data_IF_574260940035
#
_entry.id   IF_574260940035
#
_cell.length_a   1.000
_cell.length_b   1.000
_cell.length_c   1.000
_cell.angle_alpha   90.00
_cell.angle_beta   90.00
_cell.angle_gamma   90.00
#
_symmetry.space_group_name_H-M   'P 1'
#
loop_
_entity.id
_entity.type
_entity.pdbx_description
1 polymer ?
#
# COMPACT_ATOMS: atom_id res chain seq x y z
N UNK A 1 11.69 10.69 -8.32
CA UNK A 1 11.28 11.52 -6.88
C UNK A 1 10.85 10.42 -6.09
N UNK A 2 11.01 10.24 -5.18
CA UNK A 2 10.01 9.27 -4.14
C UNK A 2 8.51 8.89 -4.15
N UNK A 3 7.64 10.21 -4.56
CA UNK A 3 6.57 10.83 -4.66
C UNK A 3 6.14 10.00 -6.00
N UNK A 4 6.98 10.20 -6.70
CA UNK A 4 6.34 9.56 -8.16
C UNK A 4 6.39 8.09 -8.00
N UNK A 5 7.75 7.61 -7.58
CA UNK A 5 7.52 5.69 -7.64
C UNK A 5 6.20 5.43 -6.96
N UNK A 6 5.87 6.29 -5.82
CA UNK A 6 4.71 6.07 -4.75
C UNK A 6 3.42 5.87 -5.90
N UNK A 7 3.35 7.06 -6.75
CA UNK A 7 2.25 7.48 -7.19
C UNK A 7 2.19 6.11 -8.21
N UNK A 8 3.25 5.19 -9.07
CA UNK A 8 3.73 4.71 -10.23
C UNK A 8 2.78 3.00 -9.45
N UNK A 9 3.28 3.30 -8.13
CA UNK A 9 3.04 1.45 -6.86
C UNK A 9 1.88 1.78 -6.70
N UNK A 10 1.13 2.65 -6.24
CA UNK A 10 -0.31 2.86 -5.93
C UNK A 10 -1.05 2.38 -7.34
N UNK A 11 -0.87 3.20 -8.47
CA UNK A 11 -1.77 2.78 -9.48
C UNK A 11 -1.42 1.16 -10.16
N UNK A 12 -0.46 0.85 -9.83
CA UNK A 12 -0.36 -0.15 -10.28
C UNK A 12 -1.36 -1.43 -9.11
N UNK A 13 -0.85 -0.76 -7.75
CA UNK A 13 -2.01 -1.39 -6.96
C UNK A 13 -3.22 -1.49 -7.23
N UNK A 14 -3.53 -0.56 -7.69
CA UNK A 14 -5.18 -0.32 -8.03
C UNK A 14 -5.69 -1.01 -9.29
N UNK A 15 -4.89 -1.41 -10.02
CA UNK A 15 -4.83 -2.70 -11.14
C UNK A 15 -5.27 -3.82 -10.14
N UNK A 16 -4.21 -4.11 -9.67
CA UNK A 16 -4.36 -6.00 -8.72
C UNK A 16 -5.57 -5.75 -7.90
N UNK A 17 -6.17 -4.73 -8.00
CA UNK A 17 -7.16 -4.40 -6.82
C UNK A 17 -8.81 -4.81 -7.81
N UNK A 18 -8.25 -4.32 -8.88
CA UNK A 18 -9.68 -4.51 -9.97
C UNK A 18 -9.53 -6.18 -10.79
N UNK A 19 -8.36 -6.64 -10.25
CA UNK A 19 -8.15 -7.91 -10.96
C UNK A 19 -8.63 -9.27 -9.59
N UNK A 20 -9.55 -8.48 -8.61
CA UNK A 20 -9.91 -9.65 -7.36
C UNK A 20 -11.02 -9.72 -7.94
N UNK A 21 -11.39 -11.51 -7.45
CA UNK A 21 -12.86 -11.97 -7.84
C UNK A 21 -13.77 -11.16 -6.72
N UNK A 22 -15.10 -11.65 -6.77
CA UNK A 22 -16.04 -11.36 -5.92
C UNK A 22 -15.80 -11.41 -4.34
N UNK A 23 -15.49 -12.96 -4.45
CA UNK A 23 -15.21 -13.76 -2.85
C UNK A 23 -14.03 -12.99 -2.05
N UNK A 24 -13.35 -11.94 -2.68
CA UNK A 24 -11.71 -11.76 -2.16
C UNK A 24 -12.28 -10.39 -1.56
N UNK A 25 -13.76 -10.10 -0.82
CA UNK A 25 -14.04 -8.83 -0.55
C UNK A 25 -13.12 -8.67 0.64
N UNK A 26 -12.61 -9.39 1.06
CA UNK A 26 -11.55 -8.59 2.42
C UNK A 26 -10.60 -8.22 2.02
N UNK A 27 -10.04 -9.28 1.32
CA UNK A 27 -8.21 -8.39 0.80
C UNK A 27 -9.08 -7.09 -0.20
N UNK A 28 -10.02 -7.20 -0.78
CA UNK A 28 -10.32 -5.40 -1.53
C UNK A 28 -10.67 -4.43 -0.50
N UNK A 29 -11.08 -4.68 0.75
CA UNK A 29 -11.17 -3.85 1.44
C UNK A 29 -9.93 -3.38 2.51
N UNK A 30 -8.83 -4.23 2.24
CA UNK A 30 -7.41 -4.27 2.89
C UNK A 30 -7.00 -2.86 2.00
N UNK A 31 -7.00 -4.00 0.51
CA UNK A 31 -6.23 -3.00 -0.01
C UNK A 31 -6.83 -1.50 -0.39
N UNK A 32 -8.15 -1.41 -0.64
CA UNK A 32 -8.87 0.18 -0.46
C UNK A 32 -7.87 0.85 0.25
N UNK A 33 -8.50 0.25 1.86
CA UNK A 33 -7.67 1.06 2.98
C UNK A 33 -6.47 1.73 3.04
N UNK A 34 -5.28 0.93 2.12
CA UNK A 34 -3.83 1.06 2.37
C UNK A 34 -4.22 2.42 0.90
N UNK A 35 -4.69 1.86 -0.35
CA UNK A 35 -4.86 3.49 -0.85
C UNK A 35 -5.13 4.51 -0.62
N UNK A 36 -6.02 4.51 0.01
CA UNK A 36 -6.63 5.42 0.69
C UNK A 36 -5.68 6.51 1.52
N UNK A 37 -4.85 5.72 2.27
CA UNK A 37 -3.93 5.77 3.47
C UNK A 37 -2.56 6.66 2.53
N UNK A 38 -2.32 5.80 1.24
CA UNK A 38 -1.12 6.30 0.27
C UNK A 38 -1.40 7.70 -0.28
N UNK A 39 -2.72 7.55 -0.67
CA UNK A 39 -3.31 8.56 -1.33
C UNK A 39 -3.21 10.05 -0.53
N UNK A 40 -3.16 9.97 1.20
CA UNK A 40 -3.09 11.00 2.28
C UNK A 40 -2.11 11.37 2.13
N UNK A 41 -1.21 10.54 2.33
CA UNK A 41 0.17 10.73 2.90
C UNK A 41 1.15 11.41 1.38
N UNK A 42 0.56 11.09 0.05
CA UNK A 42 0.86 12.06 -0.99
C UNK A 42 0.11 13.30 -0.99
N UNK A 43 -0.92 13.61 -0.50
CA UNK A 43 -1.77 14.95 -0.56
C UNK A 43 -1.10 15.91 0.71
N UNK A 44 -1.02 15.23 1.85
CA UNK A 44 -0.76 16.09 3.04
C UNK A 44 0.51 15.65 3.66
N UNK A 45 1.37 16.22 4.61
CA UNK A 45 2.42 15.85 5.41
C UNK A 45 1.71 14.91 6.31
N UNK A 46 2.42 13.46 6.68
CA UNK A 46 2.18 13.21 7.84
C UNK A 46 3.04 13.54 8.96
N UNK A 47 2.48 13.22 10.44
CA UNK A 47 3.34 13.16 11.12
C UNK A 47 4.05 12.02 11.22
N UNK A 48 4.99 11.82 12.42
CA UNK A 48 5.63 10.22 12.66
C UNK A 48 4.96 9.28 13.34
N UNK A 49 3.94 9.75 13.74
CA UNK A 49 2.82 8.51 14.12
C UNK A 49 2.01 8.06 12.82
N UNK A 50 1.57 9.24 12.24
CA UNK A 50 0.49 8.54 10.83
C UNK A 50 1.87 7.95 10.13
N UNK A 51 2.94 8.26 9.96
CA UNK A 51 3.67 7.73 9.04
C UNK A 51 4.10 6.33 9.44
N UNK A 52 4.50 6.01 10.70
CA UNK A 52 4.67 4.84 11.03
C UNK A 52 3.23 3.77 10.87
N UNK A 53 1.96 4.25 11.32
CA UNK A 53 1.08 3.43 11.45
C UNK A 53 0.33 2.94 10.20
N UNK A 54 0.76 4.00 9.09
CA UNK A 54 1.02 3.36 7.42
C UNK A 54 1.76 2.78 7.17
N UNK A 55 3.03 2.89 7.32
CA UNK A 55 4.24 1.30 7.43
C UNK A 55 3.79 0.00 8.20
N UNK A 56 3.33 0.07 8.91
CA UNK A 56 2.69 -0.93 9.87
C UNK A 56 1.67 -1.53 9.11
N UNK A 57 0.44 -0.88 8.50
CA UNK A 57 -0.32 -1.45 7.78
C UNK A 57 0.18 -2.61 6.81
N UNK A 58 0.85 -1.95 6.19
CA UNK A 58 1.47 -2.26 4.76
C UNK A 58 2.53 -3.52 5.31
N UNK A 59 3.31 -3.40 6.04
CA UNK A 59 3.68 -4.65 6.53
C UNK A 59 2.89 -5.41 7.30
N UNK A 60 1.58 -5.58 7.67
CA UNK A 60 0.60 -6.37 7.74
C UNK A 60 0.02 -7.16 6.84
N UNK A 61 -0.12 -6.43 6.09
CA UNK A 61 -0.88 -6.54 4.97
C UNK A 61 0.46 -7.45 3.93
N UNK A 62 1.43 -7.33 3.76
CA UNK A 62 2.40 -7.94 3.32
C UNK A 62 2.38 -9.86 3.69
N UNK A 63 2.56 -9.58 4.86
CA UNK A 63 2.23 -11.05 5.65
C UNK A 63 1.00 -11.75 5.30
N UNK A 64 -0.10 -11.17 5.57
CA UNK A 64 -1.11 -11.46 5.89
C UNK A 64 -1.60 -12.10 4.02
N UNK A 65 -1.01 -11.44 2.88
CA UNK A 65 -1.08 -12.19 1.21
C UNK A 65 -0.36 -12.55 0.77
N UNK A 66 0.63 -12.30 1.07
CA UNK A 66 2.33 -12.96 0.49
C UNK A 66 2.01 -14.63 0.30
N UNK A 67 1.00 -15.35 0.55
CA UNK A 67 1.24 -16.78 0.01
C UNK A 67 -0.06 -16.50 -1.30
N UNK A 68 -1.45 -15.45 -0.60
CA UNK A 68 -2.43 -16.17 -1.79
C UNK A 68 -2.24 -15.13 -2.57
N UNK A 69 -1.80 -13.77 -2.36
CA UNK A 69 -1.48 -12.83 -3.88
C UNK A 69 -0.46 -12.12 -3.65
N UNK A 70 0.48 -13.01 -4.50
CA UNK A 70 2.15 -12.75 -4.48
C UNK A 70 2.44 -11.24 -5.23
N UNK A 71 1.85 -11.16 -6.79
CA UNK A 71 1.98 -9.90 -6.64
C UNK A 71 1.66 -8.57 -6.14
N UNK A 72 0.55 -9.08 -5.66
CA UNK A 72 0.38 -7.31 -4.72
C UNK A 72 0.81 -7.07 -3.22
N UNK A 73 1.32 -8.09 -3.16
CA UNK A 73 2.35 -7.75 -1.95
C UNK A 73 3.81 -7.53 -2.25
N UNK A 74 4.25 -7.94 -4.25
CA UNK A 74 5.02 -7.33 -4.44
C UNK A 74 5.25 -5.73 -4.01
N UNK A 75 3.97 -5.33 -4.97
CA UNK A 75 3.68 -4.17 -5.10
C UNK A 75 3.00 -3.13 -3.52
N UNK A 76 2.92 -4.01 -2.54
CA UNK A 76 3.15 -3.30 -1.15
C UNK A 76 4.51 -2.46 -0.66
N UNK A 77 5.57 -4.31 -1.08
CA UNK A 77 6.92 -4.22 -0.50
C UNK A 77 7.62 -2.89 -1.22
N UNK A 78 6.90 -2.61 -2.21
CA UNK A 78 7.68 -1.13 -3.11
C UNK A 78 7.34 -0.04 -2.34
N UNK A 79 5.45 -0.14 -2.17
CA UNK A 79 5.34 1.32 -1.01
C UNK A 79 6.14 0.96 -0.32
N UNK A 80 6.40 0.01 1.09
CA UNK A 80 6.70 -0.22 2.04
C UNK A 80 8.18 0.89 1.84
N UNK A 81 9.31 0.21 1.13
CA UNK A 81 10.40 0.70 0.50
C UNK A 81 10.52 1.98 0.63
N UNK A 82 9.43 2.64 -0.52
CA UNK A 82 9.16 3.70 -1.23
C UNK A 82 8.98 4.76 0.27
N UNK A 83 7.98 4.83 1.39
CA UNK A 83 7.66 4.55 2.65
C UNK A 83 8.97 5.34 3.27
N UNK A 84 9.18 4.18 3.81
CA UNK A 84 10.89 4.43 4.30
C UNK A 84 11.76 5.46 3.85
N UNK A 85 11.94 5.75 2.92
CA UNK A 85 12.89 6.24 1.98
C UNK A 85 12.39 7.90 2.18
N UNK A 86 11.17 8.11 2.19
CA UNK A 86 10.44 9.44 2.81
C UNK A 86 10.10 9.79 4.24
N UNK A 87 10.66 8.12 5.09
CA UNK A 87 10.59 8.57 6.28
C UNK A 87 11.23 10.13 6.82
N UNK A 88 11.33 10.18 8.28
CA UNK A 88 11.61 10.82 8.95
C UNK A 88 13.21 10.44 9.05
#
# INVERSE_FOLDING_TARGET
>A
MPDDRLRQSLSELRLELERLEAEEAQVRERLDALIAGVELRLDQPADSAQHQSLVEDVRQSISQLEVSHPRATAILNEIMVTLGNMGI
#
